data_IF_911481276666
#
_entry.id   IF_911481276666
#
_cell.length_a   1.000
_cell.length_b   1.000
_cell.length_c   1.000
_cell.angle_alpha   90.00
_cell.angle_beta   90.00
_cell.angle_gamma   90.00
#
_symmetry.space_group_name_H-M   'P 1'
#
loop_
_entity.id
_entity.type
_entity.pdbx_description
1 polymer ?
#
# COMPACT_ATOMS: atom_id res chain seq x y z
N UNK A 1 3.37 -10.97 -35.11
CA UNK A 1 3.69 -12.23 -34.93
C UNK A 1 4.31 -12.89 -35.92
N UNK A 2 4.79 -14.18 -35.46
CA UNK A 2 5.21 -15.48 -36.40
C UNK A 2 4.37 -15.93 -37.21
N UNK A 3 4.64 -16.57 -38.40
CA UNK A 3 3.78 -17.44 -39.23
C UNK A 3 2.79 -18.78 -38.67
N UNK A 4 3.07 -18.95 -37.36
CA UNK A 4 2.61 -20.22 -36.90
C UNK A 4 1.14 -19.29 -35.75
N UNK A 5 1.30 -18.32 -35.52
CA UNK A 5 0.22 -17.68 -34.59
C UNK A 5 0.14 -17.93 -32.83
N UNK A 6 1.44 -18.56 -32.80
CA UNK A 6 1.30 -18.81 -31.24
C UNK A 6 1.67 -18.07 -30.60
N UNK A 7 1.24 -17.47 -29.35
CA UNK A 7 1.79 -16.73 -28.26
C UNK A 7 2.45 -16.55 -26.96
N UNK A 8 3.85 -16.12 -27.33
CA UNK A 8 5.13 -16.73 -26.72
C UNK A 8 5.39 -15.46 -26.11
N UNK A 9 6.13 -15.43 -24.93
CA UNK A 9 6.80 -14.50 -23.96
C UNK A 9 7.09 -13.23 -24.73
N UNK A 10 7.37 -12.82 -25.34
CA UNK A 10 7.78 -12.18 -26.01
C UNK A 10 6.68 -11.19 -26.66
N UNK A 11 5.66 -11.86 -27.20
CA UNK A 11 3.86 -10.80 -27.29
C UNK A 11 3.57 -10.75 -26.30
N UNK A 12 3.71 -11.51 -25.09
CA UNK A 12 3.26 -11.00 -23.68
C UNK A 12 4.18 -9.75 -23.43
N UNK A 13 5.43 -9.58 -23.19
CA UNK A 13 6.02 -8.88 -23.32
C UNK A 13 5.70 -7.33 -24.28
N UNK A 14 5.65 -7.22 -25.59
CA UNK A 14 4.80 -6.58 -26.49
C UNK A 14 4.14 -6.29 -26.12
N UNK A 15 2.79 -6.39 -25.85
CA UNK A 15 1.46 -6.01 -25.80
C UNK A 15 1.65 -4.88 -24.46
N UNK A 16 1.86 -5.25 -23.57
CA UNK A 16 2.33 -4.96 -22.20
C UNK A 16 2.83 -3.45 -22.07
N UNK A 17 3.70 -3.46 -22.93
CA UNK A 17 4.66 -2.33 -23.47
C UNK A 17 3.96 -1.07 -23.83
N UNK A 18 3.10 -2.02 -24.88
CA UNK A 18 2.33 -0.95 -25.24
C UNK A 18 0.96 -0.32 -24.56
N UNK A 19 0.65 -1.34 -23.88
CA UNK A 19 -0.08 -0.66 -22.98
C UNK A 19 0.01 0.74 -22.17
N UNK A 20 1.71 0.99 -22.08
CA UNK A 20 2.23 1.53 -21.17
C UNK A 20 2.70 2.99 -22.14
N UNK A 21 1.96 2.75 -23.50
CA UNK A 21 2.19 4.20 -24.44
C UNK A 21 1.19 5.21 -24.44
N UNK A 22 0.72 5.46 -22.78
CA UNK A 22 -0.03 6.16 -22.85
C UNK A 22 0.71 8.20 -22.41
N UNK A 23 0.14 8.72 -22.86
CA UNK A 23 -0.13 10.22 -22.49
C UNK A 23 0.53 10.27 -21.08
N UNK A 24 1.87 10.17 -20.22
CA UNK A 24 1.73 10.73 -19.27
C UNK A 24 2.27 12.34 -18.76
N UNK A 25 1.62 12.89 -17.41
CA UNK A 25 2.23 14.09 -17.27
C UNK A 25 3.85 13.98 -16.97
N UNK A 26 4.82 15.40 -17.35
CA UNK A 26 6.34 15.43 -16.91
C UNK A 26 6.47 14.93 -15.68
N UNK A 27 5.58 15.06 -15.23
CA UNK A 27 6.14 14.83 -13.38
C UNK A 27 5.26 14.08 -12.73
N UNK A 28 5.23 12.33 -13.82
CA UNK A 28 5.09 11.28 -13.38
C UNK A 28 5.62 10.37 -14.33
N UNK A 29 5.78 9.21 -12.84
CA UNK A 29 6.83 8.13 -13.75
C UNK A 29 6.14 6.79 -13.58
N UNK A 30 5.52 6.13 -14.04
CA UNK A 30 5.18 4.45 -13.96
C UNK A 30 6.20 3.47 -12.95
N UNK A 31 5.27 3.16 -11.65
CA UNK A 31 5.72 1.97 -10.81
C UNK A 31 5.32 0.42 -11.22
N UNK A 32 4.54 0.64 -11.55
CA UNK A 32 3.79 -0.67 -11.73
C UNK A 32 2.97 -0.72 -13.19
N UNK A 33 2.93 -2.32 -13.56
CA UNK A 33 2.18 -2.40 -14.67
C UNK A 33 1.36 -4.12 -14.30
N UNK A 34 0.33 -3.59 -14.10
CA UNK A 34 -0.35 -5.01 -13.53
C UNK A 34 -1.30 -5.50 -14.64
N UNK A 35 -0.87 -6.56 -15.52
CA UNK A 35 -1.67 -7.15 -16.59
C UNK A 35 -2.83 -7.43 -15.69
N UNK A 36 -4.07 -7.50 -16.11
CA UNK A 36 -5.67 -7.80 -15.66
C UNK A 36 -6.16 -8.91 -16.46
N UNK A 37 -6.17 -9.15 -17.96
CA UNK A 37 -6.79 -9.43 -18.54
C UNK A 37 -6.55 -9.22 -20.22
N UNK A 38 -6.53 -11.26 -20.53
CA UNK A 38 -6.01 -10.58 -21.74
C UNK A 38 -6.96 -11.11 -22.95
N UNK A 39 -7.32 -10.53 -24.31
CA UNK A 39 -7.92 -10.71 -25.31
C UNK A 39 -7.65 -11.61 -26.27
N UNK A 40 -7.90 -12.97 -27.27
CA UNK A 40 -6.86 -13.40 -28.01
C UNK A 40 -8.39 -13.31 -29.22
N UNK A 41 -8.03 -12.58 -30.56
CA UNK A 41 -9.03 -12.01 -31.61
C UNK A 41 -10.75 -12.37 -30.78
N UNK A 42 -11.31 -13.13 -30.57
CA UNK A 42 -12.79 -13.16 -30.37
C UNK A 42 -12.60 -13.22 -28.85
N UNK A 43 -12.11 -13.99 -27.95
CA UNK A 43 -11.95 -14.84 -26.91
C UNK A 43 -11.04 -13.49 -25.36
N UNK A 44 -12.16 -13.11 -24.92
CA UNK A 44 -12.08 -12.34 -23.80
C UNK A 44 -11.92 -12.85 -22.54
N UNK A 45 -11.04 -11.82 -21.47
CA UNK A 45 -10.83 -12.86 -19.98
C UNK A 45 -9.79 -14.09 -19.74
N UNK A 46 -8.93 -14.00 -20.93
CA UNK A 46 -7.35 -14.85 -20.89
C UNK A 46 -6.81 -14.61 -19.35
N UNK A 47 -6.57 -15.56 -18.76
CA UNK A 47 -6.20 -14.92 -17.20
C UNK A 47 -3.85 -14.91 -18.17
N UNK A 48 -4.09 -16.08 -18.64
CA UNK A 48 -2.31 -16.47 -19.51
C UNK A 48 -2.66 -16.92 -20.77
N UNK A 49 -2.32 -15.96 -21.63
CA UNK A 49 -2.70 -16.30 -23.01
C UNK A 49 -1.10 -17.32 -23.64
N UNK A 50 -0.13 -17.58 -22.73
CA UNK A 50 0.86 -18.61 -23.58
C UNK A 50 0.95 -20.14 -24.12
N UNK A 51 1.33 -20.00 -24.87
CA UNK A 51 1.03 -21.20 -25.81
C UNK A 51 -0.39 -21.33 -26.22
N UNK A 52 -1.22 -20.52 -26.36
CA UNK A 52 -2.48 -20.21 -27.33
C UNK A 52 -2.26 -19.74 -28.88
N UNK A 53 -3.19 -19.86 -29.50
CA UNK A 53 -3.22 -19.03 -30.99
C UNK A 53 -4.04 -18.28 -30.92
N UNK A 54 -3.27 -17.55 -31.89
CA UNK A 54 -4.31 -15.91 -32.69
C UNK A 54 -3.54 -15.19 -33.31
N UNK A 55 -4.35 -14.22 -33.78
CA UNK A 55 -3.90 -13.29 -34.17
C UNK A 55 -3.47 -11.69 -33.42
N UNK A 56 -5.14 -11.26 -32.79
CA UNK A 56 -4.53 -10.55 -32.32
C UNK A 56 -4.49 -10.13 -30.88
N UNK A 57 -3.30 -9.88 -29.77
CA UNK A 57 -3.48 -10.30 -28.77
C UNK A 57 -3.28 -8.64 -28.17
N UNK A 58 -4.46 -8.31 -27.01
CA UNK A 58 -4.71 -7.18 -26.39
C UNK A 58 -4.32 -7.92 -24.83
N UNK A 59 -4.51 -6.74 -24.24
CA UNK A 59 -4.01 -6.28 -22.68
C UNK A 59 -4.63 -5.27 -21.97
N UNK A 60 -5.60 -5.47 -21.00
CA UNK A 60 -6.38 -4.78 -19.84
C UNK A 60 -5.50 -4.72 -19.14
N UNK A 61 -4.67 -3.43 -18.33
CA UNK A 61 -3.65 -3.14 -17.41
C UNK A 61 -4.21 -2.11 -16.55
N UNK A 62 -3.67 -2.53 -15.24
CA UNK A 62 -3.50 -1.31 -14.40
C UNK A 62 -2.09 -0.85 -14.21
N UNK A 63 -2.15 0.60 -14.75
CA UNK A 63 -0.81 1.27 -14.34
C UNK A 63 -0.97 1.91 -13.22
N UNK A 64 0.06 1.56 -12.69
CA UNK A 64 0.28 2.87 -11.06
C UNK A 64 1.52 3.81 -11.73
N UNK A 65 0.87 5.14 -11.26
CA UNK A 65 2.49 6.04 -11.24
C UNK A 65 2.35 6.77 -10.01
N UNK A 66 3.42 7.26 -9.87
CA UNK A 66 3.90 8.39 -8.92
C UNK A 66 4.54 9.56 -9.30
N UNK A 67 5.02 10.37 -8.63
CA UNK A 67 5.81 11.30 -8.33
C UNK A 67 6.98 11.25 -9.01
N UNK A 68 7.24 11.55 -9.96
CA UNK A 68 8.58 11.43 -10.79
C UNK A 68 9.73 11.87 -9.76
N UNK A 69 9.46 13.26 -9.16
CA UNK A 69 10.30 13.55 -7.98
C UNK A 69 10.56 13.03 -6.99
N UNK A 70 9.23 12.28 -6.52
CA UNK A 70 9.85 11.22 -5.21
C UNK A 70 10.54 10.41 -5.17
N UNK A 71 10.14 9.74 -6.36
CA UNK A 71 10.86 8.23 -6.77
C UNK A 71 12.57 8.40 -6.76
N UNK A 72 12.86 9.66 -7.70
CA UNK A 72 14.39 10.54 -7.72
C UNK A 72 15.04 10.79 -6.36
N UNK A 73 13.88 11.44 -5.39
CA UNK A 73 14.54 11.69 -3.98
C UNK A 73 14.90 10.71 -3.06
N UNK A 74 14.28 8.80 -3.21
CA UNK A 74 13.89 7.91 -2.44
C UNK A 74 15.30 7.45 -3.38
N UNK A 75 15.54 7.72 -4.66
CA UNK A 75 16.66 6.41 -5.10
C UNK A 75 17.90 7.17 -4.50
N UNK A 76 18.37 9.17 -4.49
CA UNK A 76 19.15 9.90 -4.08
C UNK A 76 19.42 9.32 -2.25
N UNK A 77 18.93 9.42 -1.86
CA UNK A 77 18.84 8.92 0.15
C UNK A 77 19.45 7.89 -0.49
N UNK A 78 18.66 6.76 -0.86
CA UNK A 78 19.16 5.39 -0.92
C UNK A 78 20.79 5.14 -1.15
N UNK A 79 21.02 5.42 -2.79
CA UNK A 79 22.23 6.15 -3.24
C UNK A 79 23.67 6.90 -2.22
N UNK A 80 23.12 7.64 -1.61
CA UNK A 80 23.66 8.39 -0.32
C UNK A 80 24.01 7.51 0.65
N UNK A 81 23.34 6.73 0.95
CA UNK A 81 23.30 5.81 2.04
C UNK A 81 24.19 4.28 1.97
N UNK A 82 24.42 4.52 0.62
CA UNK A 82 25.67 3.46 -0.12
C UNK A 82 24.46 1.88 -0.35
N UNK A 83 23.33 2.49 -0.66
CA UNK A 83 22.62 1.22 -0.46
C UNK A 83 22.07 1.62 -2.76
N UNK A 84 21.75 0.57 -3.39
CA UNK A 84 20.92 0.52 -4.56
C UNK A 84 19.62 0.15 -4.37
N UNK A 85 19.00 0.41 -4.98
CA UNK A 85 17.47 0.27 -5.04
C UNK A 85 17.01 -0.69 -6.29
N UNK A 86 16.43 -2.11 -5.50
CA UNK A 86 16.48 -3.56 -6.62
C UNK A 86 15.28 -3.16 -7.21
N UNK A 87 14.16 -2.28 -6.85
CA UNK A 87 12.82 -2.38 -7.21
C UNK A 87 12.06 -1.84 -5.90
N UNK A 88 10.63 -1.05 -6.78
CA UNK A 88 9.85 -0.17 -5.63
C UNK A 88 8.56 -0.78 -6.04
N UNK A 89 8.16 -0.85 -5.03
CA UNK A 89 6.73 -1.54 -4.94
C UNK A 89 6.00 -0.46 -4.44
N UNK A 90 4.39 -0.58 -4.77
CA UNK A 90 3.44 0.32 -4.37
C UNK A 90 3.15 -0.58 -2.83
N UNK A 91 2.89 0.30 -1.76
CA UNK A 91 2.66 0.16 -0.76
C UNK A 91 1.85 -1.16 -0.41
N UNK A 92 0.39 -1.20 -0.93
CA UNK A 92 -0.60 -2.24 -0.89
C UNK A 92 -0.67 -3.41 -1.44
N UNK A 93 0.53 -2.88 -2.65
CA UNK A 93 0.97 -4.46 -3.27
C UNK A 93 1.77 -4.95 -2.55
N UNK A 94 2.69 -4.02 -1.93
CA UNK A 94 3.71 -5.31 -1.25
C UNK A 94 2.62 -5.84 0.32
N UNK A 95 1.92 -4.81 1.11
CA UNK A 95 1.46 -5.25 2.29
C UNK A 95 0.62 -6.83 1.85
N UNK A 96 -0.27 -6.72 0.96
CA UNK A 96 -1.13 -7.48 0.59
C UNK A 96 -0.24 -9.21 0.38
N UNK A 97 0.81 -9.12 0.19
CA UNK A 97 1.36 -10.59 0.55
C UNK A 97 1.90 -11.15 1.34
N UNK A 98 1.62 -10.28 2.14
CA UNK A 98 2.62 -10.86 3.68
C UNK A 98 0.85 -10.97 4.72
N UNK A 99 -0.54 -10.63 4.28
CA UNK A 99 -1.72 -10.72 4.89
C UNK A 99 -2.43 -11.39 4.55
N UNK A 100 -2.87 -11.17 2.82
CA UNK A 100 -4.16 -11.78 2.32
C UNK A 100 -4.28 -13.33 2.09
N UNK A 101 -4.80 -13.82 2.46
CA UNK A 101 -4.93 -15.09 1.84
C UNK A 101 -5.33 -14.98 -0.31
N UNK A 102 -5.17 -16.17 -0.63
CA UNK A 102 -5.89 -16.29 -2.06
C UNK A 102 -7.09 -16.37 -2.05
N UNK A 103 -8.08 -17.22 -0.92
CA UNK A 103 -9.77 -17.50 -0.76
C UNK A 103 -9.97 -15.70 -0.36
N UNK A 104 -9.40 -15.05 0.32
CA UNK A 104 -10.08 -13.10 0.57
C UNK A 104 -10.07 -13.13 -0.70
N UNK A 105 -9.01 -12.94 -1.65
CA UNK A 105 -8.72 -12.23 -3.18
C UNK A 105 -9.53 -12.86 -3.77
N UNK A 106 -10.10 -14.15 -3.56
CA UNK A 106 -11.72 -14.66 -4.54
C UNK A 106 -12.48 -14.10 -4.03
N UNK A 107 -13.15 -14.31 -2.68
CA UNK A 107 -14.18 -13.87 -2.30
C UNK A 107 -14.52 -12.35 -2.22
N UNK A 108 -13.76 -11.59 -2.32
CA UNK A 108 -13.93 -9.80 -2.37
C UNK A 108 -13.67 -9.48 -1.04
N UNK A 109 -12.23 -8.81 -0.92
CA UNK A 109 -11.72 -8.05 0.02
C UNK A 109 -10.91 -7.02 -0.32
N UNK A 110 -11.07 -5.83 0.56
CA UNK A 110 -10.41 -4.59 0.97
C UNK A 110 -9.08 -4.87 2.02
N UNK A 111 -7.98 -4.37 1.97
CA UNK A 111 -6.80 -4.29 2.71
C UNK A 111 -6.92 -2.66 2.84
N UNK A 112 -7.16 -2.51 3.63
CA UNK A 112 -6.84 -0.87 4.55
C UNK A 112 -5.29 -0.66 5.37
N UNK A 113 -4.88 -0.10 5.35
CA UNK A 113 -3.34 0.15 5.59
C UNK A 113 -3.29 1.57 6.52
N UNK A 114 -3.59 1.53 7.68
CA UNK A 114 -3.47 3.03 8.24
C UNK A 114 -2.20 3.33 8.93
N UNK A 115 -1.30 3.96 7.69
CA UNK A 115 -0.30 4.57 8.61
C UNK A 115 -0.44 6.02 9.24
N UNK A 116 1.08 6.50 9.20
CA UNK A 116 1.08 7.88 10.04
C UNK A 116 0.81 8.69 9.42
N UNK A 117 1.18 9.19 8.05
CA UNK A 117 0.67 10.43 7.32
C UNK A 117 -0.64 9.91 6.09
N UNK A 118 -0.64 8.87 6.04
CA UNK A 118 -1.44 8.13 4.86
C UNK A 118 -2.41 7.12 5.27
N UNK A 119 -3.51 6.66 4.61
CA UNK A 119 -4.14 5.62 4.75
C UNK A 119 -4.19 4.62 3.26
N UNK A 120 -3.56 4.17 3.08
CA UNK A 120 -3.81 3.39 1.58
C UNK A 120 -4.61 1.91 1.62
N UNK A 121 -5.38 1.61 0.25
CA UNK A 121 -6.18 0.67 0.12
C UNK A 121 -5.83 -0.51 -1.26
N UNK A 122 -6.00 -1.32 -1.20
CA UNK A 122 -6.33 -2.03 -2.41
C UNK A 122 -7.60 -3.29 -2.44
N UNK A 123 -8.59 -3.54 -3.18
CA UNK A 123 -9.65 -3.99 -3.41
C UNK A 123 -9.50 -5.15 -4.34
N UNK A 124 -9.42 -6.07 -4.15
CA UNK A 124 -9.89 -7.62 -4.81
C UNK A 124 -11.05 -7.89 -4.83
N UNK A 125 -10.77 -9.03 -6.24
CA UNK A 125 -11.94 -9.56 -6.14
C UNK A 125 -11.91 -10.26 -7.30
N UNK A 126 -12.21 -12.17 -7.10
CA UNK A 126 -12.32 -12.63 -7.82
C UNK A 126 -10.21 -13.18 -8.62
N UNK A 127 -9.98 -13.10 -7.45
CA UNK A 127 -8.04 -13.08 -7.36
C UNK A 127 -7.64 -12.20 -8.34
N UNK A 128 -8.49 -10.88 -8.28
CA UNK A 128 -8.10 -9.35 -9.41
C UNK A 128 -7.72 -8.31 -8.89
N UNK A 129 -7.00 -7.59 -8.79
CA UNK A 129 -7.35 -6.04 -8.72
C UNK A 129 -8.15 -5.12 -8.76
N UNK A 130 -9.28 -5.22 -8.44
CA UNK A 130 -10.35 -4.38 -8.86
C UNK A 130 -10.17 -2.60 -9.05
N UNK A 131 -9.69 -2.37 -7.78
CA UNK A 131 -9.16 -0.86 -6.87
C UNK A 131 -7.86 -0.63 -6.24
N UNK A 132 -6.89 0.52 -6.50
CA UNK A 132 -6.05 0.90 -5.54
C UNK A 132 -5.84 2.07 -5.75
N UNK A 133 -6.00 3.11 -4.27
CA UNK A 133 -5.46 4.04 -3.96
C UNK A 133 -4.80 4.73 -2.65
N UNK A 134 -4.41 5.61 -2.54
CA UNK A 134 -3.96 6.48 -1.11
C UNK A 134 -4.45 7.81 -1.12
N UNK A 135 -5.21 7.93 0.29
CA UNK A 135 -5.88 8.49 0.99
C UNK A 135 -4.87 9.85 1.54
N UNK A 136 -4.46 10.95 1.76
CA UNK A 136 -3.27 12.20 2.11
C UNK A 136 -3.84 11.79 3.87
N UNK A 137 -4.30 11.03 4.49
CA UNK A 137 -4.42 11.14 5.70
C UNK A 137 -4.43 9.63 6.63
N UNK A 138 -4.14 9.78 7.70
CA UNK A 138 -3.81 8.45 8.55
C UNK A 138 -3.45 9.21 10.47
N UNK A 139 -3.44 7.64 10.66
CA UNK A 139 -3.34 7.84 12.57
C UNK A 139 -2.20 8.80 13.24
N UNK A 140 -1.31 9.90 12.30
CA UNK A 140 -0.29 10.64 12.75
C UNK A 140 -1.34 11.89 12.65
N UNK A 141 -2.48 12.29 12.17
CA UNK A 141 -3.90 13.25 12.02
C UNK A 141 -4.41 12.99 13.18
N UNK A 142 -5.19 11.91 13.86
CA UNK A 142 -5.83 11.84 15.20
C UNK A 142 -4.38 12.28 16.73
N UNK A 143 -3.25 11.92 16.04
CA UNK A 143 -2.43 12.66 17.15
C UNK A 143 -2.29 14.36 16.98
N UNK A 144 -2.03 14.87 15.86
CA UNK A 144 -2.51 16.44 15.74
C UNK A 144 -3.90 16.75 16.35
N UNK A 145 -5.21 16.14 15.68
CA UNK A 145 -6.65 16.25 17.01
C UNK A 145 -6.65 16.56 18.07
N UNK A 146 -5.79 15.66 18.60
CA UNK A 146 -5.44 15.12 20.58
C UNK A 146 -4.65 16.71 20.82
N UNK A 147 -3.75 17.09 20.07
CA UNK A 147 -2.49 17.91 20.37
C UNK A 147 -3.51 19.28 20.51
N UNK A 148 -3.77 19.56 19.94
CA UNK A 148 -4.75 20.39 19.34
C UNK A 148 -6.10 20.94 20.62
N UNK A 149 -6.87 19.14 20.57
CA UNK A 149 -8.41 19.49 21.62
C UNK A 149 -7.31 19.87 22.95
N UNK A 150 -6.66 19.07 23.18
CA UNK A 150 -5.67 19.48 24.60
C UNK A 150 -4.69 20.40 24.59
N UNK A 151 -4.91 21.30 23.78
CA UNK A 151 -3.48 22.19 23.25
C UNK A 151 -1.78 22.33 24.21
N UNK A 152 -1.23 20.29 24.18
CA UNK A 152 -0.42 20.21 24.34
C UNK A 152 0.79 19.65 22.76
N UNK A 153 1.70 18.87 23.21
CA UNK A 153 2.72 18.82 21.72
C UNK A 153 2.41 17.54 21.39
N UNK A 154 2.59 17.43 19.81
CA UNK A 154 2.45 16.31 19.05
C UNK A 154 3.18 14.55 19.95
N UNK A 155 4.23 15.55 20.34
CA UNK A 155 5.03 14.48 21.30
C UNK A 155 4.28 13.42 22.32
N UNK A 156 3.15 14.40 22.92
CA UNK A 156 2.61 14.19 24.45
C UNK A 156 1.29 13.14 24.08
N UNK A 157 1.01 14.30 22.83
CA UNK A 157 -0.71 13.64 22.07
C UNK A 157 -0.29 11.90 21.62
N UNK A 158 0.67 11.80 20.99
CA UNK A 158 1.45 10.72 20.70
C UNK A 158 1.40 9.59 21.50
N UNK A 159 1.56 9.78 22.80
CA UNK A 159 2.12 9.01 24.13
C UNK A 159 0.53 9.02 24.63
N UNK A 160 -0.29 9.53 24.66
CA UNK A 160 -1.79 9.73 24.84
C UNK A 160 -2.19 8.55 24.48
N UNK A 161 -2.31 9.13 23.26
CA UNK A 161 -2.90 7.85 22.10
C UNK A 161 -2.64 6.72 21.97
N UNK A 162 -1.72 6.67 22.35
CA UNK A 162 -0.96 4.99 22.43
C UNK A 162 -1.36 4.48 24.02
N UNK A 163 -1.38 5.20 24.57
CA UNK A 163 -1.65 4.73 26.50
C UNK A 163 -3.02 4.21 26.33
N UNK A 164 -3.71 6.01 26.42
CA UNK A 164 -5.15 5.90 26.60
C UNK A 164 -6.56 5.53 25.75
N UNK A 165 -5.55 5.69 24.49
CA UNK A 165 -6.85 5.73 23.38
C UNK A 165 -7.70 4.69 22.81
N UNK A 166 -9.10 4.65 22.46
CA UNK A 166 -9.87 3.92 21.87
C UNK A 166 -10.59 4.75 20.69
N UNK A 167 -11.17 3.40 19.53
CA UNK A 167 -11.77 3.91 18.38
C UNK A 167 -13.26 4.35 19.14
N UNK A 168 -13.95 4.03 20.51
CA UNK A 168 -15.59 4.43 20.41
C UNK A 168 -15.17 5.20 21.95
N UNK A 169 -15.60 6.14 22.10
CA UNK A 169 -16.60 6.97 22.86
C UNK A 169 -17.37 7.07 23.98
N UNK A 170 -17.85 5.89 23.29
CA UNK A 170 -19.16 5.75 23.90
C UNK A 170 -19.14 4.67 26.03
N UNK A 171 -17.98 3.72 24.94
CA UNK A 171 -17.28 2.58 26.28
C UNK A 171 -16.77 3.43 26.99
N UNK A 172 -15.95 4.85 27.31
CA UNK A 172 -15.75 5.11 28.06
C UNK A 172 -16.17 5.92 28.95
N UNK A 173 -15.93 5.53 30.39
CA UNK A 173 -16.60 6.27 31.64
C UNK A 173 -16.01 7.98 31.30
N UNK A 174 -17.76 9.06 31.23
CA UNK A 174 -16.98 10.48 31.43
C UNK A 174 -16.35 11.00 32.66
N UNK A 175 -16.27 10.21 33.57
CA UNK A 175 -15.19 10.85 34.70
C UNK A 175 -13.81 10.25 34.66
N UNK A 176 -13.76 9.41 33.87
CA UNK A 176 -12.60 8.70 33.87
C UNK A 176 -11.41 9.74 33.46
N UNK A 177 -10.65 10.77 33.77
CA UNK A 177 -9.38 11.45 34.12
C UNK A 177 -7.57 10.86 34.23
N UNK A 178 -7.02 11.54 32.91
CA UNK A 178 -5.37 11.00 33.14
C UNK A 178 -4.58 12.39 33.57
N UNK A 179 -3.87 11.72 34.26
CA UNK A 179 -2.97 12.93 35.11
C UNK A 179 -1.65 13.38 34.01
N UNK A 180 -1.97 14.45 32.94
CA UNK A 180 -1.35 14.89 32.23
C UNK A 180 0.32 15.05 32.52
N UNK A 181 0.83 15.18 33.65
CA UNK A 181 1.81 15.11 34.36
C UNK A 181 2.98 13.87 34.21
N UNK A 182 2.18 12.65 33.99
CA UNK A 182 3.04 11.41 34.07
C UNK A 182 3.78 11.62 32.54
N UNK A 183 3.27 12.15 31.71
CA UNK A 183 4.09 12.43 30.15
C UNK A 183 4.70 13.82 30.05
N UNK A 184 4.48 14.92 31.01
CA UNK A 184 5.75 15.86 31.00
C UNK A 184 5.23 16.49 32.54
N UNK A 185 6.81 16.24 33.13
CA UNK A 185 6.42 17.23 34.48
C UNK A 185 6.51 18.34 34.58
N UNK A 186 6.46 19.30 33.10
CA UNK A 186 6.05 20.54 33.72
C UNK A 186 4.39 21.16 33.25
N UNK A 187 3.85 19.97 32.62
CA UNK A 187 2.28 19.71 32.92
C UNK A 187 1.88 19.42 33.97
N UNK A 188 0.89 20.41 33.81
CA UNK A 188 0.07 20.20 35.17
C UNK A 188 -1.40 20.63 34.83
N UNK A 189 -2.37 19.18 35.30
CA UNK A 189 -4.23 19.00 34.98
C UNK A 189 -4.52 17.79 34.78
N UNK A 190 -5.53 17.40 34.84
CA UNK A 190 -6.35 16.58 34.15
C UNK A 190 -7.16 16.48 33.51
N UNK A 191 -7.23 15.59 32.35
CA UNK A 191 -7.54 15.55 30.94
C UNK A 191 -8.58 14.52 31.27
N UNK A 192 -10.15 14.73 30.22
CA UNK A 192 -10.69 13.77 30.49
C UNK A 192 -10.23 12.58 29.09
N UNK A 193 -10.16 11.44 29.69
CA UNK A 193 -10.33 9.84 28.46
C UNK A 193 -11.29 10.32 27.51
N UNK A 194 -12.93 10.50 27.94
CA UNK A 194 -13.93 10.40 27.53
C UNK A 194 -13.56 11.43 25.99
N UNK A 195 -13.08 12.29 26.51
CA UNK A 195 -12.70 13.97 24.94
C UNK A 195 -11.87 13.20 24.21
N UNK A 196 -10.83 12.53 24.67
CA UNK A 196 -9.70 11.82 23.60
C UNK A 196 -10.36 11.07 23.17
N UNK A 197 -11.36 9.93 23.43
CA UNK A 197 -11.95 9.45 22.83
C UNK A 197 -12.68 9.38 21.72
N UNK A 198 -13.34 10.82 21.90
CA UNK A 198 -14.31 11.57 20.87
C UNK A 198 -13.02 12.55 20.14
N UNK A 199 -12.60 12.69 20.12
CA UNK A 199 -11.45 13.00 19.40
C UNK A 199 -10.66 11.59 18.20
N UNK A 200 -10.63 10.79 18.79
CA UNK A 200 -10.35 9.67 18.18
C UNK A 200 -11.37 8.95 16.96
N UNK A 201 -12.19 8.76 17.85
CA UNK A 201 -13.35 8.69 17.30
C UNK A 201 -13.94 9.32 15.65
N UNK A 202 -13.91 11.23 16.06
CA UNK A 202 -14.18 11.20 14.85
C UNK A 202 -13.52 11.45 13.77
N UNK A 203 -11.99 11.14 14.31
CA UNK A 203 -10.63 11.02 13.17
C UNK A 203 -11.07 9.59 12.35
N UNK A 204 -11.10 8.83 13.22
CA UNK A 204 -11.34 7.28 12.46
C UNK A 204 -12.63 7.33 11.70
N UNK A 205 -13.64 7.59 11.94
CA UNK A 205 -14.78 7.85 11.30
C UNK A 205 -14.97 9.06 9.76
N UNK A 206 -14.39 9.77 10.10
CA UNK A 206 -13.39 10.27 8.65
C UNK A 206 -12.41 9.42 8.08
N UNK A 207 -12.21 8.87 8.56
CA UNK A 207 -10.67 8.07 7.67
C UNK A 207 -12.09 6.76 6.91
N UNK A 208 -12.39 6.38 8.07
CA UNK A 208 -13.31 4.81 7.30
C UNK A 208 -14.66 5.60 6.04
N UNK A 209 -15.33 7.04 6.48
CA UNK A 209 -15.99 7.21 5.51
C UNK A 209 -15.30 7.65 4.01
N UNK A 210 -13.95 8.20 4.26
CA UNK A 210 -12.90 8.24 3.20
C UNK A 210 -13.37 6.59 2.26
N UNK A 211 -12.64 5.75 2.91
CA UNK A 211 -12.70 4.27 2.66
C UNK A 211 -14.02 3.73 1.99
N UNK A 212 -15.11 3.97 2.75
CA UNK A 212 -16.37 4.22 2.54
C UNK A 212 -17.16 4.40 1.40
N UNK A 213 -16.59 5.69 0.76
CA UNK A 213 -16.34 6.85 -0.34
C UNK A 213 -15.48 6.00 -1.85
N UNK A 214 -14.56 5.75 -1.41
CA UNK A 214 -13.96 5.31 -2.47
C UNK A 214 -14.44 3.40 -2.83
N UNK A 215 -15.22 2.71 -1.59
CA UNK A 215 -15.97 1.10 -2.13
C UNK A 215 -16.98 1.83 -2.80
N UNK A 216 -17.68 2.73 -2.80
CA UNK A 216 -18.59 2.79 -3.52
C UNK A 216 -18.89 3.63 -4.34
N UNK A 217 -17.77 4.69 -4.97
CA UNK A 217 -17.24 4.38 -6.21
C UNK A 217 -16.92 3.77 -7.37
N UNK A 218 -16.47 2.42 -6.34
CA UNK A 218 -16.39 1.39 -7.61
C UNK A 218 -17.44 0.18 -7.44
N UNK A 219 -18.57 0.55 -6.60
CA UNK A 219 -20.07 -0.06 -6.52
C UNK A 219 -19.63 -1.48 -5.81
N UNK A 220 -18.79 -1.36 -4.49
CA UNK A 220 -18.50 -2.59 -3.75
C UNK A 220 -18.82 -1.87 -2.31
N UNK A 221 -19.51 -0.96 -1.85
CA UNK A 221 -19.86 -0.61 -0.75
C UNK A 221 -20.77 -2.07 -0.07
N UNK A 222 -20.15 -2.29 1.01
CA UNK A 222 -21.30 -3.50 1.58
C UNK A 222 -20.94 -5.11 0.83
N UNK A 223 -20.28 -5.39 -0.10
CA UNK A 223 -19.99 -5.57 -1.03
C UNK A 223 -19.02 -6.74 -1.05
N UNK A 224 -18.15 -6.90 -0.36
CA UNK A 224 -17.11 -8.05 0.08
C UNK A 224 -17.43 -9.10 0.71
N UNK A 225 -17.76 -9.74 0.91
CA UNK A 225 -18.12 -11.12 1.72
C UNK A 225 -16.52 -11.86 2.33
N UNK A 226 -15.27 -11.04 1.67
CA UNK A 226 -14.20 -11.42 2.56
C UNK A 226 -13.70 -10.28 3.81
N UNK A 227 -14.49 -9.24 3.45
CA UNK A 227 -14.51 -7.76 4.00
C UNK A 227 -13.79 -7.56 3.96
N UNK A 228 -13.17 -6.45 5.38
CA UNK A 228 -11.81 -5.72 5.43
C UNK A 228 -10.94 -6.32 6.53
N UNK A 229 -9.77 -5.71 5.66
CA UNK A 229 -8.70 -6.50 6.46
C UNK A 229 -7.82 -5.03 6.68
N UNK A 230 -7.57 -4.55 8.11
CA UNK A 230 -6.91 -3.10 8.81
C UNK A 230 -5.09 -3.91 9.22
N UNK A 231 -4.50 -3.15 8.68
CA UNK A 231 -3.08 -3.16 8.90
C UNK A 231 -2.71 -2.09 9.22
N UNK A 232 -1.21 -1.40 9.43
CA UNK A 232 -0.38 -0.63 10.06
C UNK A 232 -0.44 -0.27 11.16
N UNK A 233 0.58 0.91 11.65
CA UNK A 233 0.62 1.38 13.00
C UNK A 233 -0.81 1.66 13.64
N UNK A 234 -2.26 2.53 12.87
CA UNK A 234 -3.57 2.68 13.66
C UNK A 234 -4.23 1.52 13.55
N UNK A 235 -3.77 0.71 12.50
CA UNK A 235 -4.55 -0.81 13.16
C UNK A 235 -4.70 -0.99 14.80
N UNK A 236 -3.47 -0.49 15.34
CA UNK A 236 -3.66 -1.37 16.76
C UNK A 236 -4.64 0.08 17.60
N UNK A 237 -5.55 0.73 17.01
CA UNK A 237 -5.97 1.63 18.30
C UNK A 237 -7.52 0.60 18.91
N UNK A 238 -7.41 0.66 20.32
CA UNK A 238 -8.39 0.03 20.63
C UNK A 238 -10.29 -0.21 20.18
N UNK A 239 -10.88 -1.20 19.84
CA UNK A 239 -12.10 -0.90 19.37
C UNK A 239 -11.95 -0.50 17.90
N UNK A 240 -11.34 -0.41 17.08
CA UNK A 240 -10.90 0.31 15.57
C UNK A 240 -11.83 -0.78 14.63
N UNK A 241 -11.95 -2.07 15.38
CA UNK A 241 -12.78 -3.09 14.47
C UNK A 241 -14.34 -2.77 14.37
N UNK A 242 -14.79 -2.76 15.43
CA UNK A 242 -15.98 -1.81 16.24
C UNK A 242 -16.55 -0.84 15.29
N UNK A 243 -15.73 0.17 15.23
CA UNK A 243 -15.98 1.33 14.50
C UNK A 243 -15.97 1.44 12.90
N UNK A 244 -14.78 0.83 12.29
CA UNK A 244 -14.76 0.30 11.55
C UNK A 244 -15.88 -0.55 10.76
N UNK A 245 -16.48 -1.56 11.82
CA UNK A 245 -17.99 -2.12 11.14
C UNK A 245 -19.03 -1.31 11.35
N UNK A 246 -19.38 -0.62 12.17
CA UNK A 246 -20.39 0.78 11.97
C UNK A 246 -20.42 1.51 10.88
N UNK A 247 -19.16 1.73 10.45
CA UNK A 247 -18.84 2.82 8.87
C UNK A 247 -18.96 1.81 7.51
N UNK A 248 -18.08 1.17 7.58
CA UNK A 248 -17.85 0.65 6.51
C UNK A 248 -18.96 -0.76 5.76
N UNK A 249 -19.67 -1.08 7.19
CA UNK A 249 -20.66 -2.14 6.63
C UNK A 249 -20.24 -3.60 6.05
N UNK A 250 -19.22 -3.93 6.49
CA UNK A 250 -18.41 -4.59 6.28
C UNK A 250 -17.67 -5.96 7.43
N UNK A 251 -17.73 -7.25 7.64
CA UNK A 251 -16.98 -8.15 7.97
C UNK A 251 -15.52 -7.04 8.28
N UNK A 252 -14.39 -7.20 9.70
CA UNK A 252 -13.71 -6.83 9.59
C UNK A 252 -12.91 -7.33 10.49
N UNK A 253 -11.40 -7.54 10.04
CA UNK A 253 -10.35 -8.12 11.22
C UNK A 253 -8.70 -7.22 11.29
N UNK A 254 -8.13 -7.69 12.11
CA UNK A 254 -6.69 -7.10 11.83
C UNK A 254 -5.78 -8.16 11.22
N UNK A 255 -5.23 -7.63 10.30
CA UNK A 255 -4.03 -8.66 9.62
C UNK A 255 -2.84 -8.44 9.92
N UNK A 256 -2.33 -9.64 10.56
CA UNK A 256 -1.06 -10.03 10.74
C UNK A 256 0.50 -10.55 9.95
N UNK A 257 1.28 -9.91 9.91
CA UNK A 257 2.49 -10.66 8.81
C UNK A 257 2.42 -12.26 9.19
N UNK A 258 2.30 -13.20 7.71
CA UNK A 258 2.65 -14.32 7.33
C UNK A 258 3.32 -14.82 6.71
N UNK A 259 4.01 -15.66 6.26
CA UNK A 259 4.92 -16.82 5.30
C UNK A 259 6.02 -16.54 5.98
N UNK A 260 6.57 -16.17 7.22
CA UNK A 260 7.83 -16.37 7.47
C UNK A 260 8.17 -16.89 8.48
N UNK A 261 9.06 -18.03 8.26
CA UNK A 261 9.49 -19.24 9.44
C UNK A 261 10.13 -18.66 9.92
N UNK A 262 10.06 -18.50 11.58
CA UNK A 262 11.20 -18.57 12.55
C UNK A 262 11.53 -16.88 13.14
N UNK A 263 10.82 -16.10 12.86
CA UNK A 263 10.61 -14.94 12.72
C UNK A 263 9.08 -14.39 13.94
N UNK A 264 8.59 -15.06 13.46
CA UNK A 264 7.12 -14.83 13.89
C UNK A 264 6.79 -13.92 14.90
N UNK A 265 7.77 -14.04 15.97
CA UNK A 265 7.14 -13.68 17.61
C UNK A 265 7.95 -12.05 17.21
N UNK A 266 8.60 -12.05 16.53
CA UNK A 266 9.60 -10.19 16.04
C UNK A 266 8.81 -9.58 14.99
N UNK A 267 7.76 -10.19 14.23
CA UNK A 267 6.97 -9.37 13.22
C UNK A 267 5.21 -9.85 13.39
N UNK A 268 4.71 -9.86 14.73
CA UNK A 268 3.22 -10.06 14.90
C UNK A 268 3.17 -8.34 15.54
N UNK A 269 2.96 -7.37 14.43
CA UNK A 269 2.70 -6.77 14.72
C UNK A 269 1.78 -6.14 13.26
N UNK A 270 0.83 -6.11 13.24
CA UNK A 270 -0.12 -4.94 12.01
C UNK A 270 0.92 -3.99 11.52
N UNK A 271 1.79 -3.26 12.05
CA UNK A 271 2.55 -2.21 11.73
C UNK A 271 4.05 -2.12 10.65
N UNK A 272 4.04 -4.28 10.48
CA UNK A 272 5.60 -4.76 9.89
C UNK A 272 5.16 -5.27 8.38
N UNK A 273 3.44 -5.36 8.41
CA UNK A 273 3.12 -5.50 7.35
C UNK A 273 3.35 -5.55 5.80
N UNK A 274 4.00 -4.22 5.65
CA UNK A 274 5.05 -3.73 4.45
C UNK A 274 5.75 -4.03 4.34
N UNK A 275 6.56 -3.79 5.44
CA UNK A 275 8.48 -4.66 5.31
C UNK A 275 7.95 -5.97 5.36
N UNK A 276 7.72 -7.08 5.90
CA UNK A 276 7.04 -8.49 5.80
C UNK A 276 7.07 -8.38 3.97
N UNK A 277 5.94 -7.77 3.39
CA UNK A 277 5.51 -7.77 2.44
C UNK A 277 6.41 -7.67 1.11
N UNK A 278 7.04 -6.34 1.64
CA UNK A 278 8.26 -6.17 0.44
C UNK A 278 9.55 -7.31 0.35
N UNK A 279 9.76 -8.34 1.78
CA UNK A 279 10.41 -9.04 1.29
C UNK A 279 9.80 -10.51 0.88
N UNK A 280 8.84 -10.94 0.71
CA UNK A 280 8.16 -11.38 0.03
C UNK A 280 8.35 -11.03 -1.29
N UNK A 281 8.05 -9.75 -1.82
CA UNK A 281 7.98 -9.08 -3.49
C UNK A 281 9.47 -9.76 -3.87
N UNK A 282 10.20 -9.15 -2.69
CA UNK A 282 11.59 -9.41 -2.77
C UNK A 282 12.07 -10.72 -3.72
N UNK A 283 11.54 -11.91 -3.05
CA UNK A 283 11.74 -13.18 -2.52
C UNK A 283 11.04 -13.51 -4.03
N UNK A 284 10.19 -13.21 -4.80
CA UNK A 284 9.03 -13.44 -5.87
C UNK A 284 10.01 -13.04 -7.09
N UNK A 285 10.80 -11.87 -6.92
CA UNK A 285 11.35 -11.53 -7.89
C UNK A 285 12.68 -11.90 -8.23
N UNK A 286 13.07 -12.82 -6.90
CA UNK A 286 14.47 -13.45 -6.97
C UNK A 286 13.86 -15.18 -7.45
N UNK A 287 13.17 -15.72 -7.38
CA UNK A 287 12.81 -17.22 -7.43
C UNK A 287 12.08 -17.20 -8.93
N UNK A 288 11.95 -16.23 -9.97
CA UNK A 288 11.75 -16.17 -10.89
C UNK A 288 13.07 -16.13 -11.96
N UNK A 289 14.32 -16.13 -10.95
CA UNK A 289 15.63 -16.27 -11.79
C UNK A 289 16.02 -17.55 -11.79
N UNK A 290 15.72 -18.64 -10.99
CA UNK A 290 16.01 -19.79 -10.31
C UNK A 290 15.63 -20.80 -11.27
N UNK A 291 13.78 -20.99 -11.37
CA UNK A 291 13.29 -22.34 -11.16
C UNK A 291 11.95 -22.15 -12.30
N UNK A 292 11.51 -20.64 -12.93
CA UNK A 292 10.76 -20.51 -13.97
C UNK A 292 10.97 -19.42 -14.60
N UNK A 293 11.55 -19.88 -15.83
CA UNK A 293 11.25 -18.69 -17.19
C UNK A 293 10.04 -18.53 -17.72
N UNK A 294 9.10 -18.24 -16.58
CA UNK A 294 7.96 -18.20 -16.79
C UNK A 294 7.30 -16.63 -16.24
N UNK A 295 6.79 -15.65 -17.19
CA UNK A 295 6.04 -14.60 -17.04
C UNK A 295 5.90 -13.61 -16.29
N UNK A 296 6.76 -13.91 -15.26
CA UNK A 296 7.09 -11.90 -13.83
C UNK A 296 8.33 -11.16 -14.70
N UNK A 297 9.29 -11.65 -15.40
CA UNK A 297 10.25 -10.85 -15.63
C UNK A 297 10.15 -9.87 -16.27
N UNK A 298 9.50 -8.63 -16.13
CA UNK A 298 9.36 -7.01 -16.67
C UNK A 298 9.28 -6.20 -16.02
N UNK A 299 9.87 -6.45 -14.37
CA UNK A 299 9.77 -5.12 -13.51
C UNK A 299 10.83 -4.74 -13.31
N UNK A 300 12.02 -5.19 -14.03
CA UNK A 300 13.36 -4.50 -13.81
C UNK A 300 14.37 -4.23 -14.82
N UNK A 301 13.77 -4.14 -16.26
CA UNK A 301 15.18 -3.63 -17.66
C UNK A 301 14.22 -2.53 -18.15
N UNK A 302 14.13 -1.61 -17.74
CA UNK A 302 14.11 -0.07 -17.90
C UNK A 302 14.96 0.94 -16.48
N UNK A 303 15.96 0.83 -16.38
CA UNK A 303 16.76 2.01 -15.91
C UNK A 303 17.88 1.75 -16.96
N UNK A 304 17.88 1.79 -18.47
CA UNK A 304 18.57 1.81 -19.17
C UNK A 304 18.54 3.27 -19.46
N UNK A 305 18.05 4.35 -18.42
CA UNK A 305 18.92 5.84 -18.64
C UNK A 305 20.60 6.10 -17.68
N UNK A 306 20.87 5.00 -17.22
CA UNK A 306 22.45 5.04 -17.03
C UNK A 306 23.82 5.49 -17.70
N UNK A 307 23.26 4.88 -18.52
CA UNK A 307 24.38 4.86 -19.47
C UNK A 307 24.80 5.94 -20.07
N UNK A 308 23.58 7.36 -20.11
CA UNK A 308 23.88 8.36 -21.00
C UNK A 308 24.33 9.05 -20.20
N UNK A 309 23.95 8.78 -18.89
CA UNK A 309 24.21 10.01 -17.89
C UNK A 309 25.58 10.22 -16.67
N UNK A 310 26.11 9.21 -16.79
CA UNK A 310 27.72 8.44 -16.02
C UNK A 310 28.82 9.12 -17.11
N UNK A 311 28.47 8.89 -18.69
CA UNK A 311 29.64 10.21 -19.20
C UNK A 311 29.53 12.02 -19.59
N UNK A 312 28.58 11.68 -18.88
CA UNK A 312 28.16 13.46 -18.97
C UNK A 312 28.58 13.54 -17.69
N UNK A 313 28.44 13.07 -16.48
CA UNK A 313 29.16 13.54 -15.17
C UNK A 313 30.54 13.61 -14.85
N UNK A 314 31.19 12.44 -15.78
CA UNK A 314 32.82 12.11 -15.79
C UNK A 314 33.09 13.44 -16.21
N UNK A 315 32.14 13.50 -17.56
CA UNK A 315 32.40 15.10 -18.72
C UNK A 315 32.88 16.46 -18.03
N UNK A 316 31.39 16.89 -17.08
CA UNK A 316 31.31 17.49 -15.78
C UNK A 316 32.17 17.61 -14.81
N UNK A 317 32.59 16.50 -13.70
CA UNK A 317 33.84 16.58 -13.01
C UNK A 317 35.56 16.82 -14.04
N UNK A 318 35.07 16.62 -14.59
CA UNK A 318 37.26 16.88 -15.40
C UNK A 318 36.86 17.78 -15.72
N UNK A 319 36.05 19.31 -15.53
CA UNK A 319 36.28 20.49 -15.46
C UNK A 319 36.41 20.99 -14.38
N UNK A 320 36.65 20.66 -13.17
CA UNK A 320 36.70 21.11 -11.63
C UNK A 320 37.82 20.41 -11.28
N UNK A 321 38.77 19.88 -11.84
CA UNK A 321 39.83 19.09 -11.25
C UNK A 321 41.10 19.94 -12.20
N UNK A 322 42.21 20.58 -11.06
CA UNK A 322 43.30 21.17 -11.85
C UNK A 322 44.11 20.19 -12.86
#
# INVERSE_FOLDING_TARGET
>A
GRADGEVIEDDINRVITEAQAIQLPMNKDIIHVIPKKYRLDDSDNITNPLGMRGVRLEVEALIVQSSAAHVKNLNKCFYQAGLEIKDIALEPLASEKSVLTKKQKELGVVLVNIGGGTTSLVVFEEGEIIHTTVLPVGAGHITNDIAIGLRTSVEIAEKIKLEYGSAISRDINVKEEIDISNFDSREEGLISRHHIAEIIEARLSEIFEMVYKELKNIGKAGLLPAGVVLVGGGAKLPRIIELAKDVLRLPVQIGFPSGFNGIMDKVDDPSFTTVAGLLLWGKEDMGTTADNLSGKKMINKISKGTEYTVDKVRAWASKFLP
#
